data_IF_806714859843
#
_entry.id   IF_806714859843
#
_cell.length_a   1.000
_cell.length_b   1.000
_cell.length_c   1.000
_cell.angle_alpha   90.00
_cell.angle_beta   90.00
_cell.angle_gamma   90.00
#
_symmetry.space_group_name_H-M   'P 1'
#
loop_
_entity.id
_entity.type
_entity.pdbx_description
1 polymer ?
#
# COMPACT_ATOMS: atom_id res chain seq x y z
N UNK A 1 1.73 -34.44 14.17
CA UNK A 1 0.99 -33.37 14.27
C UNK A 1 1.79 -31.87 14.69
N UNK A 2 3.40 -32.08 14.35
CA UNK A 2 4.42 -31.35 15.32
C UNK A 2 4.34 -29.94 15.64
N UNK A 3 4.63 -29.23 16.85
CA UNK A 3 4.33 -27.70 17.07
C UNK A 3 5.57 -27.34 16.13
N UNK A 4 6.36 -27.79 15.68
CA UNK A 4 7.90 -27.59 14.64
C UNK A 4 7.16 -26.76 13.43
N UNK A 5 5.94 -27.80 12.67
CA UNK A 5 5.01 -27.45 11.48
C UNK A 5 4.81 -26.12 12.21
N UNK A 6 4.09 -25.66 12.84
CA UNK A 6 2.89 -24.40 13.55
C UNK A 6 4.32 -23.51 13.17
N UNK A 7 5.36 -23.24 14.02
CA UNK A 7 6.60 -21.99 14.11
C UNK A 7 7.20 -22.56 12.55
N UNK A 8 7.18 -23.02 12.12
CA UNK A 8 7.60 -22.66 10.60
C UNK A 8 6.31 -22.44 9.91
N UNK A 9 5.71 -22.55 9.50
CA UNK A 9 4.26 -21.92 9.14
C UNK A 9 3.95 -20.14 9.82
N UNK A 10 4.12 -20.16 10.94
CA UNK A 10 4.37 -18.28 11.74
C UNK A 10 5.42 -17.56 11.00
N UNK A 11 6.50 -18.00 10.58
CA UNK A 11 7.74 -17.83 9.98
C UNK A 11 7.84 -17.69 8.69
N UNK A 12 7.26 -18.33 7.74
CA UNK A 12 6.83 -18.37 6.72
C UNK A 12 5.97 -17.21 6.19
N UNK A 13 4.61 -17.00 6.93
CA UNK A 13 3.70 -15.98 7.26
C UNK A 13 3.66 -14.66 7.67
N UNK A 14 5.12 -14.53 8.53
CA UNK A 14 5.63 -13.53 8.66
C UNK A 14 6.63 -12.66 7.51
N UNK A 15 7.62 -13.84 7.07
CA UNK A 15 7.87 -13.47 5.86
C UNK A 15 7.42 -13.08 4.26
N UNK A 16 6.56 -13.88 3.90
CA UNK A 16 5.28 -13.69 3.07
C UNK A 16 5.02 -12.49 3.89
N UNK A 17 4.27 -11.94 4.36
CA UNK A 17 3.76 -10.07 4.91
C UNK A 17 4.77 -9.31 4.64
N UNK A 18 6.04 -9.34 4.87
CA UNK A 18 7.13 -8.39 5.00
C UNK A 18 7.54 -8.45 3.07
N UNK A 19 7.39 -9.94 2.83
CA UNK A 19 7.17 -9.65 0.82
C UNK A 19 6.74 -9.02 0.51
N UNK A 20 5.60 -9.48 1.07
CA UNK A 20 3.76 -8.60 0.47
C UNK A 20 3.89 -7.12 0.58
N UNK A 21 4.34 -6.94 1.68
CA UNK A 21 4.64 -5.10 2.23
C UNK A 21 6.03 -4.33 1.03
N UNK A 22 6.72 -4.91 0.34
CA UNK A 22 7.61 -4.50 -0.35
C UNK A 22 6.36 -4.87 -2.24
N UNK A 23 5.78 -5.25 -2.32
CA UNK A 23 4.42 -5.25 -3.41
C UNK A 23 3.26 -4.25 -3.16
N UNK A 24 3.22 -3.79 -1.98
CA UNK A 24 2.36 -2.62 -1.76
C UNK A 24 2.36 -1.74 -2.87
N UNK A 25 1.45 -1.53 -3.79
CA UNK A 25 1.54 -0.43 -4.61
C UNK A 25 1.67 1.45 -3.96
N UNK A 26 0.50 1.22 -2.79
CA UNK A 26 -0.04 2.42 -1.93
C UNK A 26 1.10 3.21 -1.65
N UNK A 27 2.34 2.47 -0.75
CA UNK A 27 3.36 3.14 -0.29
C UNK A 27 4.66 3.75 -1.08
N UNK A 28 4.66 2.93 -2.01
CA UNK A 28 5.63 3.46 -3.54
C UNK A 28 5.41 4.34 -4.43
N UNK A 29 3.68 4.35 -4.51
CA UNK A 29 3.13 5.61 -5.54
C UNK A 29 2.61 6.58 -4.32
N UNK A 30 2.61 6.64 -3.10
CA UNK A 30 2.93 7.67 -2.15
C UNK A 30 4.03 8.27 -1.72
N UNK A 31 4.83 7.42 -1.87
CA UNK A 31 6.33 8.44 -1.89
C UNK A 31 6.84 8.71 -3.38
N UNK A 32 6.25 8.09 -3.90
CA UNK A 32 6.87 9.20 -5.49
C UNK A 32 5.64 10.20 -5.84
N UNK A 33 4.94 10.15 -5.13
CA UNK A 33 4.13 11.40 -4.86
C UNK A 33 4.53 12.55 -4.08
N UNK A 34 5.31 12.70 -3.16
CA UNK A 34 5.81 13.43 -2.38
C UNK A 34 6.96 13.68 -2.81
N UNK A 35 7.71 12.99 -3.25
CA UNK A 35 8.88 13.78 -4.01
C UNK A 35 8.88 14.29 -5.27
N UNK A 36 7.77 14.01 -6.00
CA UNK A 36 7.30 14.87 -7.29
C UNK A 36 7.09 16.36 -6.16
N UNK A 37 6.10 16.13 -5.37
CA UNK A 37 5.61 17.48 -4.76
C UNK A 37 6.98 17.98 -4.13
N UNK A 38 8.13 17.71 -3.73
CA UNK A 38 9.23 18.24 -2.96
C UNK A 38 9.90 19.18 -4.71
N UNK A 39 9.91 18.12 -5.38
CA UNK A 39 10.52 18.61 -6.93
C UNK A 39 9.98 20.06 -7.59
N UNK A 40 8.47 19.85 -7.58
CA UNK A 40 7.48 20.76 -7.86
C UNK A 40 8.11 22.34 -6.54
N UNK A 41 7.95 22.27 -5.42
CA UNK A 41 8.52 22.94 -4.57
C UNK A 41 10.00 23.63 -4.71
N UNK A 42 11.09 22.56 -5.43
CA UNK A 42 12.11 23.56 -5.95
C UNK A 42 11.83 24.14 -6.81
N UNK A 43 11.43 23.86 -7.97
CA UNK A 43 11.29 24.59 -9.28
C UNK A 43 10.76 25.72 -9.10
N UNK A 44 9.61 25.97 -8.06
CA UNK A 44 8.92 27.08 -7.68
C UNK A 44 9.75 28.30 -7.03
N UNK A 45 10.92 27.81 -6.32
CA UNK A 45 11.67 28.23 -5.44
C UNK A 45 12.86 28.76 -6.24
N UNK A 46 13.13 28.18 -7.07
CA UNK A 46 14.20 28.29 -7.71
C UNK A 46 13.79 29.71 -9.20
N UNK A 47 12.72 29.40 -9.33
CA UNK A 47 11.67 30.58 -10.11
C UNK A 47 11.99 31.69 -9.68
N UNK A 48 11.05 31.54 -8.30
CA UNK A 48 11.06 32.81 -7.37
C UNK A 48 12.19 33.46 -7.30
N UNK A 49 13.81 32.85 -7.11
CA UNK A 49 14.80 33.47 -7.33
C UNK A 49 15.04 34.25 -8.23
N UNK A 50 14.80 33.39 -9.76
CA UNK A 50 15.21 34.36 -10.58
C UNK A 50 14.16 35.46 -11.17
N UNK A 51 13.09 35.71 -10.51
CA UNK A 51 12.69 36.64 -10.90
C UNK A 51 12.48 37.92 -10.15
N UNK A 52 13.30 37.43 -8.26
CA UNK A 52 14.17 38.55 -7.38
C UNK A 52 15.12 39.15 -8.66
N UNK A 53 16.09 38.24 -8.85
CA UNK A 53 17.39 38.57 -9.51
C UNK A 53 16.72 39.49 -10.34
N UNK A 54 16.00 39.33 -11.55
CA UNK A 54 15.46 40.15 -12.44
C UNK A 54 14.92 41.44 -12.15
N UNK A 55 14.18 41.06 -10.94
CA UNK A 55 13.46 42.44 -10.80
C UNK A 55 14.41 43.66 -9.92
N UNK A 56 15.70 43.24 -9.06
CA UNK A 56 16.86 43.69 -8.66
C UNK A 56 17.50 44.61 -9.65
N UNK A 57 18.04 44.14 -10.58
CA UNK A 57 18.40 44.34 -12.36
C UNK A 57 17.32 45.30 -13.14
N UNK A 58 16.35 45.27 -12.51
CA UNK A 58 15.30 46.13 -13.08
C UNK A 58 15.72 47.35 -12.63
N UNK A 59 15.20 47.16 -10.63
CA UNK A 59 15.31 48.36 -10.52
C UNK A 59 16.89 49.27 -10.70
N UNK A 60 17.84 48.43 -10.38
CA UNK A 60 19.36 49.22 -11.25
C UNK A 60 19.56 49.95 -12.57
N UNK A 61 18.88 49.24 -13.12
CA UNK A 61 18.51 49.96 -14.72
C UNK A 61 18.07 51.41 -14.43
N UNK A 62 16.93 51.37 -13.88
CA UNK A 62 16.01 52.30 -13.66
C UNK A 62 16.63 53.19 -12.88
N UNK A 63 17.45 52.71 -11.97
CA UNK A 63 17.88 54.19 -10.93
C UNK A 63 19.44 54.47 -12.17
N UNK A 64 20.14 54.14 -13.02
CA UNK A 64 21.12 54.52 -13.61
C UNK A 64 20.79 55.38 -14.99
N UNK A 65 19.11 54.91 -15.38
CA UNK A 65 18.51 55.70 -16.29
C UNK A 65 18.38 57.29 -15.45
N UNK A 66 17.82 56.98 -14.43
CA UNK A 66 17.42 58.50 -13.72
C UNK A 66 18.91 58.98 -13.58
N UNK A 67 19.78 58.63 -13.20
CA UNK A 67 21.43 59.39 -13.52
C UNK A 67 21.51 59.95 -14.54
N UNK A 68 21.27 58.91 -15.24
CA UNK A 68 21.58 59.55 -16.96
C UNK A 68 21.01 60.67 -17.18
N UNK A 69 19.47 60.85 -16.98
CA UNK A 69 18.75 62.19 -17.16
C UNK A 69 19.26 63.25 -16.32
N UNK A 70 19.62 62.89 -15.29
CA UNK A 70 19.94 64.05 -14.39
C UNK A 70 21.10 64.46 -14.91
N UNK A 71 21.84 63.88 -15.12
CA UNK A 71 22.93 64.32 -15.98
C UNK A 71 23.20 64.73 -17.17
N UNK A 72 22.09 64.86 -18.18
CA UNK A 72 21.55 65.18 -19.03
C UNK A 72 21.45 66.99 -18.73
N UNK A 73 20.44 66.80 -17.97
CA UNK A 73 19.66 68.09 -17.32
C UNK A 73 21.05 69.06 -16.57
N UNK A 74 22.17 68.68 -16.35
CA UNK A 74 23.52 69.12 -15.45
C UNK A 74 24.16 69.90 -17.05
N UNK A 75 24.22 68.92 -17.83
CA UNK A 75 24.98 69.27 -18.75
C UNK A 75 24.38 70.25 -19.64
N UNK A 76 22.88 69.97 -19.86
CA UNK A 76 22.58 71.52 -20.57
C UNK A 76 22.28 73.02 -19.61
N UNK A 77 22.06 72.46 -18.59
CA UNK A 77 22.59 73.71 -17.64
C UNK A 77 24.13 74.53 -17.80
N UNK A 78 25.15 73.42 -17.53
CA UNK A 78 26.39 74.09 -17.63
C UNK A 78 26.92 74.60 -19.09
N UNK A 79 26.07 74.12 -20.13
CA UNK A 79 26.18 74.94 -21.58
C UNK A 79 25.78 76.24 -21.66
N UNK A 80 24.58 76.49 -21.09
CA UNK A 80 24.06 77.80 -20.73
C UNK A 80 24.61 78.66 -20.09
N UNK A 81 25.44 78.29 -19.26
CA UNK A 81 26.52 79.49 -18.50
C UNK A 81 27.61 79.42 -19.15
N UNK A 82 27.80 78.89 -19.79
CA UNK A 82 29.45 79.06 -21.03
C UNK A 82 30.30 78.10 -20.44
N UNK A 83 30.17 76.72 -20.20
CA UNK A 83 30.60 75.76 -19.18
C UNK A 83 30.99 75.06 -20.07
N UNK A 84 31.62 74.74 -20.87
CA UNK A 84 31.82 73.27 -21.34
C UNK A 84 32.43 72.10 -21.47
N UNK A 85 33.20 72.82 -20.65
CA UNK A 85 34.44 71.74 -19.20
C UNK A 85 33.30 70.71 -18.92
N UNK A 86 32.10 71.92 -17.75
CA UNK A 86 31.59 71.06 -16.93
C UNK A 86 30.32 70.06 -18.11
N UNK A 87 29.88 70.60 -19.52
CA UNK A 87 28.80 69.56 -19.71
C UNK A 87 29.53 68.61 -20.64
N UNK A 88 30.81 68.68 -20.84
CA UNK A 88 31.57 67.55 -21.50
C UNK A 88 32.00 66.45 -20.03
N UNK A 89 32.22 66.60 -19.05
CA UNK A 89 32.21 65.76 -18.24
C UNK A 89 30.75 65.04 -18.04
N UNK A 90 29.92 66.01 -17.64
CA UNK A 90 28.61 64.83 -17.10
C UNK A 90 27.63 64.51 -18.33
N UNK A 91 27.69 64.70 -19.61
CA UNK A 91 27.89 63.72 -20.97
C UNK A 91 28.77 61.98 -20.40
N UNK A 92 30.15 62.64 -20.79
CA UNK A 92 30.96 61.41 -20.42
C UNK A 92 30.42 60.31 -19.01
N UNK A 93 30.20 60.72 -17.72
CA UNK A 93 29.48 60.06 -17.22
C UNK A 93 28.31 59.51 -17.55
N UNK A 94 27.10 60.45 -18.21
CA UNK A 94 26.19 59.95 -18.84
C UNK A 94 26.32 58.47 -19.98
N UNK A 95 27.37 58.85 -20.52
CA UNK A 95 27.80 57.82 -21.56
C UNK A 95 28.36 56.90 -20.82
N UNK A 96 28.53 56.64 -19.81
CA UNK A 96 29.50 55.62 -18.69
C UNK A 96 28.01 54.79 -18.29
N UNK A 97 27.28 55.60 -17.61
CA UNK A 97 25.68 55.02 -17.38
C UNK A 97 25.13 54.03 -18.75
N UNK A 98 24.70 54.61 -19.50
CA UNK A 98 23.99 54.50 -20.22
C UNK A 98 24.68 52.41 -20.77
N UNK A 99 26.33 52.78 -21.08
CA UNK A 99 26.84 51.73 -21.32
C UNK A 99 26.77 50.69 -20.26
N UNK A 100 26.97 50.97 -19.31
CA UNK A 100 25.96 50.16 -18.06
C UNK A 100 24.66 49.27 -18.37
N UNK A 101 23.93 50.32 -18.19
CA UNK A 101 21.99 49.79 -18.80
C UNK A 101 22.39 49.24 -19.76
N UNK A 102 22.90 49.32 -20.90
CA UNK A 102 23.05 48.45 -21.70
C UNK A 102 23.38 46.88 -21.44
N UNK A 103 24.93 46.66 -20.88
CA UNK A 103 25.32 45.55 -20.41
C UNK A 103 24.15 45.03 -19.32
N UNK A 104 23.32 45.25 -18.49
CA UNK A 104 22.25 44.95 -17.45
C UNK A 104 20.97 44.65 -18.29
N UNK A 105 20.75 45.73 -19.58
CA UNK A 105 19.47 45.10 -20.27
C UNK A 105 19.74 43.65 -20.68
N UNK A 106 21.01 43.30 -21.43
CA UNK A 106 21.39 42.00 -21.73
C UNK A 106 21.10 40.98 -21.08
N UNK A 107 21.65 41.17 -19.63
CA UNK A 107 21.60 40.39 -18.50
C UNK A 107 20.05 39.88 -17.84
N UNK A 108 19.46 40.77 -17.77
CA UNK A 108 17.66 40.82 -17.75
C UNK A 108 17.23 40.07 -18.68
N UNK A 109 17.33 40.17 -19.85
CA UNK A 109 16.85 39.22 -20.93
C UNK A 109 17.36 38.11 -21.08
N UNK A 110 18.58 37.71 -20.54
CA UNK A 110 18.90 36.18 -20.35
C UNK A 110 18.20 35.28 -19.12
N UNK A 111 18.20 36.79 -18.24
CA UNK A 111 17.08 35.87 -17.06
C UNK A 111 15.29 35.91 -17.03
N UNK A 112 15.12 36.56 -18.56
CA UNK A 112 13.60 36.40 -18.58
C UNK A 112 13.36 35.36 -19.21
N UNK A 113 14.33 34.83 -20.35
CA UNK A 113 14.61 33.12 -21.11
C UNK A 113 14.93 32.10 -19.55
N UNK A 114 15.49 32.58 -18.76
CA UNK A 114 15.43 31.49 -17.26
C UNK A 114 14.14 31.68 -16.58
N UNK A 115 13.82 32.55 -16.51
CA UNK A 115 12.27 32.27 -16.10
C UNK A 115 11.10 31.92 -16.91
N UNK A 116 11.20 32.07 -18.05
CA UNK A 116 10.07 31.49 -19.33
C UNK A 116 10.06 29.52 -19.25
N UNK A 117 11.45 29.34 -19.55
CA UNK A 117 12.00 28.10 -18.83
C UNK A 117 11.15 27.26 -17.66
N UNK A 118 11.66 27.55 -17.05
CA UNK A 118 11.39 27.46 -15.22
C UNK A 118 9.83 27.47 -15.06
N UNK A 119 9.35 28.32 -15.59
CA UNK A 119 7.50 28.52 -15.25
C UNK A 119 7.11 27.38 -16.06
N UNK A 120 7.62 27.06 -17.51
CA UNK A 120 7.07 26.16 -18.63
C UNK A 120 6.94 24.55 -17.75
N UNK A 121 8.67 24.47 -16.93
CA UNK A 121 8.68 23.54 -16.79
C UNK A 121 7.96 23.42 -15.48
N UNK A 122 7.41 24.25 -14.45
CA UNK A 122 6.35 24.00 -13.63
C UNK A 122 5.49 23.44 -13.77
N UNK A 123 4.70 24.53 -14.79
CA UNK A 123 3.33 24.12 -15.29
C UNK A 123 3.42 22.13 -16.04
N UNK A 124 4.44 22.24 -16.06
CA UNK A 124 4.34 20.85 -17.03
C UNK A 124 4.69 19.79 -15.68
N UNK A 125 5.63 20.32 -14.60
CA UNK A 125 5.49 19.16 -13.45
C UNK A 125 4.38 19.27 -12.67
N UNK A 126 3.73 20.23 -12.73
CA UNK A 126 2.18 20.17 -11.83
C UNK A 126 1.37 19.78 -12.99
N UNK A 127 1.05 19.30 -14.26
CA UNK A 127 0.20 18.51 -14.81
C UNK A 127 0.54 17.17 -14.98
N UNK A 128 1.70 16.96 -15.29
CA UNK A 128 1.98 15.44 -14.63
C UNK A 128 1.52 15.06 -13.14
N UNK A 129 2.20 15.61 -11.89
CA UNK A 129 1.54 15.26 -10.42
C UNK A 129 0.13 15.14 -10.62
N UNK A 130 -0.53 16.21 -11.05
CA UNK A 130 -2.24 15.90 -10.98
C UNK A 130 -2.64 14.30 -11.99
N UNK A 131 -1.87 14.28 -13.06
CA UNK A 131 -2.18 13.19 -13.75
C UNK A 131 -1.92 11.79 -12.72
N UNK A 132 -0.77 11.67 -12.47
CA UNK A 132 -0.30 10.69 -11.65
C UNK A 132 -1.39 10.58 -9.68
N UNK A 133 -1.66 11.82 -9.54
CA UNK A 133 -2.72 11.78 -8.18
C UNK A 133 -3.78 11.13 -8.77
N UNK A 134 -4.51 10.90 -10.03
CA UNK A 134 -5.23 10.58 -10.78
C UNK A 134 -4.72 8.75 -10.28
N UNK A 135 -4.00 8.74 -11.07
CA UNK A 135 -3.48 7.03 -11.74
C UNK A 135 -3.39 6.42 -10.09
N UNK A 136 -2.92 7.01 -9.13
CA UNK A 136 -2.64 6.81 -7.74
C UNK A 136 -4.04 6.62 -7.33
N UNK A 137 -4.79 7.17 -7.09
CA UNK A 137 -6.02 7.03 -6.65
C UNK A 137 -7.00 5.67 -7.92
N UNK A 138 -6.95 5.60 -8.57
CA UNK A 138 -6.86 4.31 -9.71
C UNK A 138 -6.40 2.87 -8.77
N UNK A 139 -5.42 3.46 -9.28
CA UNK A 139 -4.72 2.16 -8.46
C UNK A 139 -5.20 1.31 -7.40
N UNK A 140 -5.19 2.79 -6.36
CA UNK A 140 -5.41 2.19 -4.99
C UNK A 140 -6.59 1.47 -5.04
N UNK A 141 -7.97 1.95 -5.80
CA UNK A 141 -9.06 1.14 -5.50
C UNK A 141 -9.17 0.31 -6.68
N UNK A 142 -8.65 -0.40 -7.38
CA UNK A 142 -8.26 -1.34 -7.79
C UNK A 142 -7.69 -2.48 -7.14
N UNK A 143 -6.34 -2.26 -6.37
CA UNK A 143 -5.52 -3.00 -5.68
C UNK A 143 -6.90 -3.15 -4.35
N UNK A 144 -7.50 -2.26 -3.80
CA UNK A 144 -8.75 -2.76 -2.85
C UNK A 144 -9.49 -3.59 -3.33
N UNK A 145 -10.37 -2.98 -4.31
CA UNK A 145 -11.21 -3.95 -5.30
C UNK A 145 -10.39 -5.45 -5.51
N UNK A 146 -9.38 -5.70 -5.86
CA UNK A 146 -8.89 -7.00 -5.98
C UNK A 146 -8.85 -7.91 -4.48
N UNK A 147 -7.70 -7.12 -3.51
CA UNK A 147 -8.21 -7.87 -2.05
C UNK A 147 -9.26 -8.18 -1.50
N UNK A 148 -10.05 -7.44 -1.82
CA UNK A 148 -11.60 -7.76 -1.71
C UNK A 148 -12.23 -9.26 -2.29
N UNK A 149 -11.98 -9.68 -3.26
CA UNK A 149 -11.97 -10.50 -4.01
C UNK A 149 -11.32 -11.51 -3.92
N UNK A 150 -10.29 -11.57 -3.28
CA UNK A 150 -9.18 -12.51 -2.76
C UNK A 150 -10.02 -13.15 -1.58
N UNK A 151 -10.29 -11.89 -0.32
CA UNK A 151 -11.10 -12.28 0.28
C UNK A 151 -12.09 -12.96 0.78
N UNK A 152 -13.10 -12.78 -0.36
CA UNK A 152 -14.31 -13.19 -0.57
C UNK A 152 -13.87 -14.91 -1.55
N UNK A 153 -12.93 -15.12 -2.04
CA UNK A 153 -12.86 -15.97 -2.68
C UNK A 153 -11.86 -17.18 -1.82
N UNK A 154 -11.40 -16.83 -0.88
CA UNK A 154 -10.81 -17.64 0.52
C UNK A 154 -11.91 -18.10 1.31
N UNK A 155 -12.69 -16.95 1.27
CA UNK A 155 -14.50 -17.48 2.41
C UNK A 155 -14.64 -18.30 1.81
N UNK A 156 -15.18 -18.69 0.61
CA UNK A 156 -16.11 -19.31 -0.41
C UNK A 156 -15.43 -20.74 0.04
N UNK A 157 -14.03 -20.93 -0.56
CA UNK A 157 -13.51 -21.67 -0.36
C UNK A 157 -13.24 -22.19 1.29
N UNK A 158 -12.79 -21.65 1.83
CA UNK A 158 -13.10 -22.19 3.61
C UNK A 158 -14.21 -22.56 3.83
N UNK A 159 -15.29 -21.54 3.50
CA UNK A 159 -17.05 -22.48 3.87
C UNK A 159 -16.85 -24.00 3.26
N UNK A 160 -16.81 -24.14 2.27
CA UNK A 160 -16.74 -25.50 1.20
C UNK A 160 -15.99 -26.73 1.72
N UNK A 161 -15.04 -26.33 2.55
CA UNK A 161 -14.62 -27.57 3.05
C UNK A 161 -14.59 -27.70 4.20
N UNK A 162 -15.48 -26.80 4.98
CA UNK A 162 -16.13 -26.97 6.02
C UNK A 162 -17.57 -27.95 5.93
N UNK A 163 -18.04 -27.07 4.96
CA UNK A 163 -19.56 -27.77 3.97
C UNK A 163 -19.28 -28.92 3.71
N UNK A 164 -18.06 -29.89 3.32
CA UNK A 164 -17.77 -31.08 2.62
C UNK A 164 -17.74 -31.59 3.94
N UNK A 165 -17.20 -30.90 4.96
CA UNK A 165 -16.91 -32.57 5.90
C UNK A 165 -18.02 -32.75 6.77
N UNK A 166 -19.03 -31.49 7.06
CA UNK A 166 -20.66 -32.26 7.85
C UNK A 166 -21.20 -32.34 6.19
N UNK A 167 -21.07 -32.22 5.14
CA UNK A 167 -21.95 -33.31 3.98
C UNK A 167 -21.74 -35.06 4.49
N UNK A 168 -20.08 -35.37 5.09
CA UNK A 168 -20.09 -36.38 4.83
C UNK A 168 -20.70 -37.21 6.45
N UNK A 169 -20.72 -36.12 7.23
CA UNK A 169 -20.98 -36.34 8.48
C UNK A 169 -22.24 -36.59 8.59
N UNK A 170 -23.43 -35.99 7.80
CA UNK A 170 -25.05 -36.19 7.91
C UNK A 170 -24.83 -37.44 6.76
N UNK A 171 -24.09 -37.76 5.91
CA UNK A 171 -24.12 -39.33 5.06
C UNK A 171 -23.93 -40.02 6.07
N UNK A 172 -22.73 -40.15 6.45
CA UNK A 172 -22.45 -41.20 7.82
C UNK A 172 -23.53 -41.44 8.96
N UNK A 173 -24.20 -40.34 9.24
CA UNK A 173 -25.23 -40.50 10.03
C UNK A 173 -26.71 -40.92 9.60
N UNK A 174 -26.94 -40.90 7.94
CA UNK A 174 -28.08 -41.42 7.69
C UNK A 174 -27.86 -42.71 7.57
N UNK A 175 -26.67 -43.21 6.54
CA UNK A 175 -26.42 -44.77 6.76
C UNK A 175 -26.24 -45.79 7.99
N UNK A 176 -26.04 -45.12 9.24
CA UNK A 176 -25.65 -45.88 10.78
C UNK A 176 -27.62 -45.33 10.74
N UNK A 177 -27.91 -44.64 10.46
CA UNK A 177 -29.54 -44.94 11.16
C UNK A 177 -30.33 -45.79 9.97
N UNK A 178 -29.70 -45.99 8.82
CA UNK A 178 -30.53 -46.88 7.85
C UNK A 178 -30.36 -48.36 8.20
N UNK A 179 -28.50 -48.30 8.83
CA UNK A 179 -28.62 -50.16 9.18
C UNK A 179 -29.36 -50.64 10.48
N UNK A 180 -29.31 -49.43 11.35
CA UNK A 180 -30.73 -49.46 12.46
C UNK A 180 -31.71 -49.83 12.01
N UNK A 181 -32.17 -48.80 11.44
CA UNK A 181 -33.70 -49.55 10.77
C UNK A 181 -33.78 -50.68 10.21
N UNK A 182 -32.64 -51.10 9.44
CA UNK A 182 -32.79 -52.42 8.51
C UNK A 182 -32.79 -53.44 10.31
N UNK A 183 -31.96 -53.33 11.05
CA UNK A 183 -31.65 -54.37 11.54
C UNK A 183 -32.58 -54.72 12.85
N UNK A 184 -33.77 -53.23 13.14
CA UNK A 184 -34.73 -53.44 14.03
C UNK A 184 -36.35 -53.92 13.14
N UNK A 185 -35.99 -53.47 11.64
CA UNK A 185 -37.33 -54.04 10.76
C UNK A 185 -36.59 -56.04 10.82
N UNK A 186 -35.69 -56.38 10.44
CA UNK A 186 -35.14 -57.86 10.59
C UNK A 186 -35.34 -58.63 12.04
N UNK A 187 -35.41 -57.95 13.20
CA UNK A 187 -35.70 -57.93 14.79
C UNK A 187 -37.20 -58.26 14.35
N UNK A 188 -37.59 -57.73 14.55
CA UNK A 188 -39.28 -57.56 13.87
C UNK A 188 -39.97 -58.64 13.03
N UNK A 189 -39.60 -59.15 11.88
CA UNK A 189 -39.36 -60.10 10.94
C UNK A 189 -39.02 -61.48 11.75
N UNK A 190 -37.95 -61.18 12.58
CA UNK A 190 -37.81 -62.79 13.52
C UNK A 190 -38.91 -62.64 14.78
N UNK A 191 -39.62 -62.01 15.22
CA UNK A 191 -40.70 -61.87 16.20
C UNK A 191 -42.03 -62.71 15.42
N UNK A 192 -42.85 -62.24 14.06
CA UNK A 192 -43.28 -62.42 13.50
C UNK A 192 -43.15 -63.56 12.57
N UNK A 193 -41.86 -64.34 12.29
CA UNK A 193 -41.42 -65.68 12.08
C UNK A 193 -41.81 -66.72 12.54
N UNK A 194 -42.01 -66.41 13.97
CA UNK A 194 -42.34 -67.63 15.40
C UNK A 194 -41.29 -67.90 15.83
N UNK A 195 -40.19 -67.34 15.32
CA UNK A 195 -38.48 -68.16 15.93
C UNK A 195 -37.92 -67.66 16.99
N UNK A 196 -39.22 -66.99 17.84
CA UNK A 196 -38.36 -66.23 19.28
C UNK A 196 -38.59 -67.00 20.66
N UNK A 197 -39.52 -67.80 20.10
CA UNK A 197 -40.20 -69.20 21.53
C UNK A 197 -39.61 -70.19 21.34
N UNK A 198 -38.07 -70.64 21.82
CA UNK A 198 -38.35 -72.10 22.93
C UNK A 198 -36.35 -71.50 23.03
N UNK A 199 -35.97 -71.04 23.96
CA UNK A 199 -34.97 -71.00 24.90
C UNK A 199 -34.95 -70.19 26.03
N UNK A 200 -35.34 -69.54 26.63
CA UNK A 200 -35.53 -68.86 27.81
C UNK A 200 -35.55 -70.35 28.97
N UNK A 201 -34.28 -70.96 28.83
CA UNK A 201 -34.39 -72.14 29.76
C UNK A 201 -32.75 -72.35 30.50
N UNK A 202 -32.20 -71.77 30.59
CA UNK A 202 -30.90 -71.24 31.30
C UNK A 202 -29.92 -70.18 31.53
N UNK A 203 -30.44 -69.46 32.25
CA UNK A 203 -29.62 -68.19 33.23
C UNK A 203 -28.47 -68.75 34.01
N UNK A 204 -27.57 -68.83 33.35
CA UNK A 204 -26.15 -68.85 33.87
C UNK A 204 -25.00 -68.80 32.87
N UNK A 205 -25.00 -69.14 31.83
CA UNK A 205 -23.52 -68.73 31.07
C UNK A 205 -23.27 -67.72 30.08
N UNK A 206 -24.36 -66.77 29.87
CA UNK A 206 -24.22 -65.74 29.01
C UNK A 206 -23.34 -64.65 29.65
N UNK A 207 -24.27 -64.67 30.51
CA UNK A 207 -23.47 -62.98 31.24
C UNK A 207 -22.51 -63.38 31.98
N UNK A 208 -22.05 -64.57 32.54
CA UNK A 208 -20.04 -64.75 32.51
C UNK A 208 -19.29 -64.93 31.69
N UNK A 209 -19.68 -65.15 30.45
CA UNK A 209 -18.52 -65.23 28.91
C UNK A 209 -18.87 -63.61 28.27
N UNK A 210 -19.59 -63.04 28.59
CA UNK A 210 -19.93 -61.34 28.44
C UNK A 210 -19.14 -60.44 29.12
N UNK A 211 -18.98 -60.84 30.64
CA UNK A 211 -17.80 -60.25 31.49
C UNK A 211 -16.56 -60.63 31.27
N UNK A 212 -16.37 -61.60 30.44
CA UNK A 212 -15.30 -62.02 30.43
C UNK A 212 -14.14 -61.82 29.09
N UNK A 213 -15.37 -61.25 28.50
CA UNK A 213 -14.65 -60.32 26.88
C UNK A 213 -14.94 -58.61 27.29
N UNK A 214 -15.51 -58.03 27.79
CA UNK A 214 -15.49 -56.95 27.92
C UNK A 214 -14.36 -56.41 29.23
N UNK A 215 -14.14 -57.54 30.10
CA UNK A 215 -12.87 -57.68 31.23
C UNK A 215 -11.69 -57.26 29.92
N UNK A 216 -11.72 -58.08 29.07
CA UNK A 216 -10.25 -58.47 28.35
C UNK A 216 -9.88 -57.18 27.78
N UNK A 217 -10.89 -56.12 26.68
CA UNK A 217 -10.84 -55.14 26.31
C UNK A 217 -10.84 -53.72 27.24
N UNK A 218 -11.17 -53.88 28.15
CA UNK A 218 -11.01 -52.70 29.31
C UNK A 218 -9.56 -52.72 29.60
N UNK A 219 -8.97 -53.82 29.66
CA UNK A 219 -7.97 -53.78 30.82
C UNK A 219 -6.52 -53.44 29.49
N UNK A 220 -6.94 -53.92 27.44
CA UNK A 220 -5.98 -53.13 26.81
C UNK A 220 -6.35 -51.75 26.70
N UNK A 221 -7.46 -51.09 27.12
CA UNK A 221 -7.52 -49.61 26.57
C UNK A 221 -6.83 -49.02 27.84
N UNK A 222 -7.20 -49.60 28.59
CA UNK A 222 -6.58 -49.00 30.16
C UNK A 222 -4.70 -48.95 30.46
N UNK A 223 -4.37 -50.13 29.74
CA UNK A 223 -2.59 -50.10 29.48
C UNK A 223 -2.64 -49.65 28.46
N UNK A 224 -3.40 -49.12 27.40
CA UNK A 224 -2.61 -48.20 27.15
C UNK A 224 -2.96 -46.93 27.00
N UNK A 225 -3.67 -46.44 28.13
CA UNK A 225 -3.90 -44.85 28.59
C UNK A 225 -3.01 -44.78 29.67
N UNK A 226 -2.16 -46.08 30.67
CA UNK A 226 -1.00 -45.94 31.47
C UNK A 226 0.24 -45.78 30.30
N UNK A 227 0.36 -46.21 29.70
CA UNK A 227 1.47 -46.32 28.66
C UNK A 227 1.68 -45.18 27.99
N UNK A 228 0.61 -43.68 28.01
CA UNK A 228 0.60 -42.67 27.46
C UNK A 228 0.52 -41.92 28.52
N UNK A 229 0.38 -41.64 30.13
CA UNK A 229 0.91 -41.26 30.89
C UNK A 229 2.28 -41.28 31.39
N UNK A 230 3.12 -42.55 31.44
CA UNK A 230 4.55 -42.71 31.79
C UNK A 230 5.51 -42.32 30.69
N UNK A 231 5.07 -42.54 29.23
CA UNK A 231 5.76 -42.06 28.12
C UNK A 231 5.44 -39.93 27.99
N UNK A 232 4.72 -39.40 29.12
CA UNK A 232 4.52 -38.28 29.04
C UNK A 232 5.10 -37.37 30.18
N UNK A 233 6.16 -38.06 30.74
CA UNK A 233 7.46 -37.16 31.11
C UNK A 233 8.92 -36.94 30.63
#
# INVERSE_FOLDING_TARGET
MGILSRMSTIFKAKMSRLLDRMENPHETLEYSYERQLALLRNVKQGLTEVVASKKRLELQVAKLKDEAARLENQAREAIKQGREDLARVALERKATNLQEVTSLELQIAELQKEQDKLAAAESRMQAKIDAFRTQKEVIKAQYTAAEAQVKIGEAITGLSEELADVGMTIERAQTKTEKLKARAAAIDELIESGNLVDNMGSKDSIDAELARLSAAKAVEDDLARLKKEVSGK
#
